data_IF_452661569536
#
_entry.id   IF_452661569536
#
_cell.length_a   1.000
_cell.length_b   1.000
_cell.length_c   1.000
_cell.angle_alpha   90.00
_cell.angle_beta   90.00
_cell.angle_gamma   90.00
#
_symmetry.space_group_name_H-M   'P 1'
#
loop_
_entity.id
_entity.type
_entity.pdbx_description
1 polymer ?
#
# COMPACT_ATOMS: atom_id res chain seq x y z
N UNK A 1 -13.77 -12.31 -0.40
CA UNK A 1 -13.51 -12.22 0.65
C UNK A 1 -13.74 -10.47 0.78
N UNK A 2 -14.37 -10.27 1.60
CA UNK A 2 -14.32 -8.82 2.50
C UNK A 2 -12.81 -8.46 3.25
N UNK A 3 -12.14 -9.19 3.67
CA UNK A 3 -10.71 -8.89 3.88
C UNK A 3 -10.17 -8.67 2.80
N UNK A 4 -10.32 -9.01 1.55
CA UNK A 4 -8.98 -8.74 0.63
C UNK A 4 -9.24 -7.99 -0.01
N UNK A 5 -10.60 -7.47 -0.38
CA UNK A 5 -11.90 -6.58 -0.39
C UNK A 5 -10.88 -4.72 0.32
N UNK A 6 -11.27 -4.92 1.47
CA UNK A 6 -10.36 -3.99 2.53
C UNK A 6 -8.86 -3.46 2.41
N UNK A 7 -8.41 -4.30 2.08
CA UNK A 7 -6.90 -4.60 1.75
C UNK A 7 -6.63 -3.46 0.50
N UNK A 8 -7.32 -4.15 -0.29
CA UNK A 8 -7.22 -3.44 -2.03
C UNK A 8 -7.97 -1.51 -1.70
N UNK A 9 -8.68 -1.65 -0.84
CA UNK A 9 -8.89 -0.24 -0.76
C UNK A 9 -8.59 0.62 0.37
N UNK A 10 -7.92 0.04 0.97
CA UNK A 10 -6.90 0.50 1.75
C UNK A 10 -5.50 1.03 0.91
N UNK A 11 -5.11 0.35 0.11
CA UNK A 11 -3.85 0.16 -0.62
C UNK A 11 -4.26 1.21 -1.91
N UNK A 12 -5.18 1.34 -2.45
CA UNK A 12 -5.91 2.56 -3.22
C UNK A 12 -6.16 3.63 -3.11
N UNK A 13 -6.76 3.93 -1.22
CA UNK A 13 -7.21 4.75 -1.15
C UNK A 13 -5.51 5.70 -0.47
N UNK A 14 -4.63 4.98 -0.09
CA UNK A 14 -3.23 5.57 0.19
C UNK A 14 -2.59 5.81 -0.72
N UNK A 15 -2.95 5.23 -1.76
CA UNK A 15 -2.33 5.82 -2.95
C UNK A 15 -2.64 7.20 -3.77
N UNK A 16 -4.42 6.97 -3.52
CA UNK A 16 -4.76 8.62 -4.05
C UNK A 16 -4.55 9.32 -3.11
N UNK A 17 -4.62 9.58 -1.47
CA UNK A 17 -4.37 10.71 -0.95
C UNK A 17 -2.53 11.11 -0.56
N UNK A 18 -1.74 9.93 -0.83
CA UNK A 18 -0.33 10.45 -0.90
C UNK A 18 0.18 10.87 -2.65
N UNK A 19 -0.89 10.77 -3.33
CA UNK A 19 -0.22 11.29 -4.76
C UNK A 19 -0.86 12.81 -4.81
N UNK A 20 0.06 13.72 -6.17
CA UNK A 20 -0.06 14.74 -6.26
C UNK A 20 -1.62 14.80 -7.50
N UNK A 21 -1.92 16.16 -7.74
CA UNK A 21 -3.03 16.18 -8.90
C UNK A 21 -2.18 15.89 -10.18
N UNK A 22 -3.03 15.46 -10.91
CA UNK A 22 -2.77 14.63 -12.01
C UNK A 22 -2.18 13.48 -12.28
N UNK A 23 -1.82 12.81 -10.77
CA UNK A 23 -1.00 11.83 -11.10
C UNK A 23 -2.13 10.53 -11.35
N UNK A 24 -1.29 9.45 -10.79
CA UNK A 24 -2.03 8.08 -11.81
C UNK A 24 -1.62 7.00 -10.29
N UNK A 25 -2.55 6.22 -10.72
CA UNK A 25 -2.87 5.13 -9.75
C UNK A 25 -2.67 3.52 -10.49
N UNK A 26 -1.90 2.64 -10.35
CA UNK A 26 -2.52 1.53 -11.19
C UNK A 26 -2.46 0.29 -10.30
N UNK A 27 -3.75 -0.39 -10.44
CA UNK A 27 -4.18 -1.94 -9.95
C UNK A 27 -3.94 -2.86 -10.66
N UNK A 28 -2.97 -3.83 -10.03
CA UNK A 28 -2.70 -4.78 -11.11
C UNK A 28 -2.96 -5.79 -10.24
N UNK A 29 -3.77 -6.81 -11.41
CA UNK A 29 -4.19 -8.56 -10.14
C UNK A 29 -2.85 -9.62 -11.18
N UNK A 30 -2.42 -10.42 -10.85
CA UNK A 30 -1.78 -12.25 -11.69
C UNK A 30 -1.98 -13.00 -11.02
N UNK A 31 -1.60 -14.06 -11.79
CA UNK A 31 -1.87 -15.41 -11.04
C UNK A 31 -0.97 -16.29 -11.88
N UNK A 32 -0.36 -16.86 -10.83
CA UNK A 32 0.97 -17.60 -11.57
C UNK A 32 0.66 -18.42 -10.63
N UNK A 33 0.49 -20.24 -11.18
CA UNK A 33 0.48 -21.69 -10.68
C UNK A 33 -0.75 -21.12 -9.39
N UNK A 34 0.05 -21.51 -7.99
CA UNK A 34 -0.82 -21.12 -6.70
C UNK A 34 -0.42 -19.72 -6.12
N UNK A 35 0.18 -18.61 -6.99
CA UNK A 35 -0.20 -17.78 -6.26
C UNK A 35 -0.81 -16.60 -6.94
N UNK A 36 -1.51 -15.68 -6.25
CA UNK A 36 -1.99 -14.65 -6.46
C UNK A 36 -1.41 -13.51 -6.08
N UNK A 37 -1.04 -12.40 -7.08
CA UNK A 37 -0.17 -11.18 -7.07
C UNK A 37 -0.93 -9.96 -6.84
N UNK A 38 -1.39 -9.16 -5.96
CA UNK A 38 -1.65 -7.86 -6.31
C UNK A 38 -0.85 -6.51 -6.43
N UNK A 39 -0.80 -5.80 -7.12
CA UNK A 39 -0.02 -4.61 -7.17
C UNK A 39 -1.06 -2.92 -7.26
N UNK A 40 -0.22 -2.25 -6.37
CA UNK A 40 -0.84 -0.81 -6.11
C UNK A 40 0.31 -0.16 -6.29
N UNK A 41 -0.17 0.54 -7.82
CA UNK A 41 1.54 1.62 -7.80
C UNK A 41 0.86 3.00 -8.18
N UNK A 42 1.59 3.81 -7.39
CA UNK A 42 1.06 5.38 -7.65
C UNK A 42 1.99 5.69 -8.28
N UNK A 43 2.14 7.27 -8.99
CA UNK A 43 3.30 8.44 -8.77
C UNK A 43 3.14 9.68 -7.90
N UNK A 44 3.17 9.17 -6.60
CA UNK A 44 3.35 10.48 -5.52
C UNK A 44 4.39 10.11 -4.97
N UNK A 45 4.41 10.51 -4.05
CA UNK A 45 6.11 11.12 -3.37
C UNK A 45 6.93 10.23 -3.06
N UNK A 46 6.83 8.92 -3.06
CA UNK A 46 7.37 7.63 -2.60
C UNK A 46 7.55 7.75 -0.87
N UNK A 47 7.91 6.68 -0.76
CA UNK A 47 8.16 6.52 0.43
C UNK A 47 10.02 6.27 0.92
N UNK A 48 10.87 7.25 1.45
CA UNK A 48 12.13 6.53 1.92
C UNK A 48 12.55 5.45 2.13
N UNK A 49 13.41 4.80 1.87
CA UNK A 49 13.75 3.18 1.63
C UNK A 49 14.12 2.40 3.40
N UNK A 50 14.77 3.59 4.16
CA UNK A 50 14.67 3.48 5.56
C UNK A 50 13.55 3.46 6.56
N UNK A 51 12.71 3.84 6.02
CA UNK A 51 11.43 4.20 6.09
C UNK A 51 10.20 3.17 5.85
N UNK A 52 10.21 2.33 5.12
CA UNK A 52 9.28 1.35 4.22
C UNK A 52 8.63 0.57 5.12
N UNK A 53 9.59 -0.28 6.23
CA UNK A 53 8.79 -1.32 7.37
C UNK A 53 8.15 -0.59 8.10
N UNK A 54 8.47 0.79 8.45
CA UNK A 54 7.38 1.61 9.73
C UNK A 54 6.63 1.54 9.08
N UNK A 55 6.09 1.86 7.94
CA UNK A 55 4.89 2.72 7.19
C UNK A 55 3.84 1.57 7.52
N UNK A 56 4.11 0.31 8.31
CA UNK A 56 2.68 -0.65 8.99
C UNK A 56 2.51 -0.72 10.08
N UNK A 57 3.23 0.15 10.89
CA UNK A 57 2.98 0.26 12.23
C UNK A 57 2.09 1.39 12.97
N UNK A 58 1.10 1.14 13.38
CA UNK A 58 -0.41 1.85 13.75
C UNK A 58 0.31 3.18 14.15
N UNK A 59 -0.53 4.32 13.69
CA UNK A 59 -0.27 5.52 13.99
C UNK A 59 0.85 6.22 12.83
N UNK A 60 1.79 5.44 12.56
CA UNK A 60 2.93 5.92 11.90
C UNK A 60 2.87 6.69 10.62
N UNK A 61 3.78 7.98 10.60
CA UNK A 61 3.40 8.68 9.08
C UNK A 61 4.44 8.96 8.81
N UNK A 62 4.87 9.04 7.34
CA UNK A 62 5.99 9.67 6.92
C UNK A 62 6.22 11.23 6.91
N UNK A 63 4.96 11.70 6.35
CA UNK A 63 4.97 13.07 6.78
C UNK A 63 3.76 13.52 7.73
N UNK A 64 4.18 14.01 8.81
CA UNK A 64 2.94 13.90 9.88
C UNK A 64 2.29 15.03 9.69
N UNK A 65 2.85 16.61 8.99
CA UNK A 65 1.78 17.85 9.04
C UNK A 65 0.96 17.33 7.75
N UNK A 66 1.37 16.96 6.70
CA UNK A 66 0.59 16.38 5.79
C UNK A 66 -0.22 15.35 5.46
N UNK A 67 -0.02 14.25 6.15
CA UNK A 67 -1.02 13.39 6.64
C UNK A 67 -2.03 14.24 7.80
N UNK A 68 -2.06 14.61 8.45
CA UNK A 68 -3.00 15.41 9.62
C UNK A 68 -3.90 16.50 8.64
N UNK A 69 -3.21 17.28 6.86
CA UNK A 69 -3.87 18.11 6.52
C UNK A 69 -5.02 17.02 5.60
N UNK A 70 -4.39 15.39 5.50
CA UNK A 70 -5.35 14.68 4.45
C UNK A 70 -6.07 13.85 5.38
N UNK A 71 -6.33 13.95 6.89
CA UNK A 71 -7.31 13.52 7.40
C UNK A 71 -6.95 12.04 8.06
N UNK A 72 -5.85 11.46 7.56
CA UNK A 72 -5.35 10.32 8.14
C UNK A 72 -4.83 10.09 9.05
N UNK A 73 -5.40 8.52 9.72
CA UNK A 73 -4.84 8.28 11.13
C UNK A 73 -3.53 7.59 11.33
N UNK A 74 -3.08 6.95 10.35
CA UNK A 74 -1.65 5.84 10.07
C UNK A 74 -2.39 4.60 10.76
N UNK A 75 -3.83 4.08 10.28
CA UNK A 75 -4.16 2.69 10.73
C UNK A 75 -4.38 2.01 9.35
N UNK A 76 -4.74 2.60 7.97
CA UNK A 76 -5.00 1.81 7.13
C UNK A 76 -3.69 1.08 6.13
N UNK A 77 -2.52 0.84 6.39
CA UNK A 77 -1.14 0.26 6.09
C UNK A 77 -1.17 -1.05 7.54
N UNK A 78 -1.16 -0.73 8.90
CA UNK A 78 -1.29 -1.24 9.84
C UNK A 78 -2.44 -2.71 9.15
N UNK A 79 -3.82 -2.34 9.08
CA UNK A 79 -4.94 -2.90 8.71
C UNK A 79 -4.53 -3.94 7.50
N UNK A 80 -3.87 -2.91 6.49
CA UNK A 80 -3.18 -4.07 5.09
C UNK A 80 -2.51 -5.58 5.97
N UNK A 81 -1.14 -4.96 6.55
CA UNK A 81 -0.72 -5.71 6.70
C UNK A 81 -1.07 -6.52 7.49
N UNK A 82 -1.80 -6.58 8.33
CA UNK A 82 -2.50 -7.87 9.45
C UNK A 82 -3.55 -8.21 8.21
N UNK A 83 -4.24 -8.09 7.57
CA UNK A 83 -5.16 -9.19 6.49
C UNK A 83 -3.76 -9.48 5.89
N UNK A 84 -2.92 -9.18 5.66
CA UNK A 84 -2.09 -10.31 4.26
C UNK A 84 -1.18 -11.37 6.09
N UNK A 85 -1.21 -10.82 6.91
CA UNK A 85 -0.73 -11.78 7.57
C UNK A 85 -1.73 -12.65 8.07
N UNK A 86 -2.81 -12.90 7.89
CA UNK A 86 -4.02 -13.71 8.17
C UNK A 86 -3.92 -14.65 7.18
N UNK A 87 -3.62 -13.85 5.96
CA UNK A 87 -3.75 -15.02 4.84
C UNK A 87 -2.65 -15.63 4.31
N UNK A 88 -1.72 -15.67 5.59
CA UNK A 88 -0.40 -16.34 5.28
C UNK A 88 0.19 -16.00 3.66
N UNK A 89 0.09 -14.28 3.89
CA UNK A 89 0.82 -13.72 2.37
C UNK A 89 1.91 -12.88 2.95
N UNK A 90 2.05 -12.19 2.16
CA UNK A 90 3.45 -11.51 2.12
C UNK A 90 3.27 -10.02 1.42
N UNK A 91 4.32 -9.01 1.75
CA UNK A 91 3.67 -7.71 0.91
C UNK A 91 5.04 -7.13 1.40
N UNK A 92 5.67 -6.19 0.24
CA UNK A 92 6.00 -5.57 -0.07
C UNK A 92 6.26 -4.02 -0.64
N UNK A 93 7.33 -3.26 -0.26
CA UNK A 93 7.21 -2.05 -0.80
C UNK A 93 8.08 -1.69 -1.29
N UNK A 94 8.49 -1.01 -2.56
CA UNK A 94 9.30 -0.54 -3.36
C UNK A 94 9.10 0.87 -4.24
N UNK A 95 9.96 1.60 -4.82
CA UNK A 95 10.04 2.48 -5.41
C UNK A 95 9.73 1.99 -6.87
N UNK A 96 8.36 3.23 -7.37
CA UNK A 96 8.55 2.91 -8.60
C UNK A 96 8.53 4.02 -9.49
N UNK A 97 9.72 3.07 -10.88
CA UNK A 97 10.23 3.80 -11.42
C UNK A 97 9.79 4.79 -12.14
N UNK A 98 8.71 5.06 -12.70
CA UNK A 98 8.44 6.44 -12.87
C UNK A 98 8.22 7.78 -11.81
N UNK A 99 8.24 7.44 -10.60
CA UNK A 99 8.49 8.22 -9.74
C UNK A 99 6.81 8.01 -8.62
N UNK A 100 7.15 7.82 -6.85
CA UNK A 100 5.68 7.09 -6.27
C UNK A 100 6.22 5.49 -5.65
N UNK A 101 5.55 4.69 -4.98
CA UNK A 101 5.58 3.97 -4.63
C UNK A 101 4.79 2.79 -5.01
N UNK A 102 5.48 1.36 -5.07
CA UNK A 102 4.92 0.03 -5.45
C UNK A 102 4.68 -0.52 -3.92
N UNK A 103 3.24 -0.90 -3.88
CA UNK A 103 2.85 -2.02 -2.92
C UNK A 103 2.37 -3.15 -3.69
N UNK A 104 3.64 -4.19 -3.37
CA UNK A 104 3.00 -5.56 -3.62
C UNK A 104 2.26 -6.62 -2.59
N UNK A 105 1.55 -7.56 -3.14
CA UNK A 105 1.17 -8.24 -2.18
C UNK A 105 1.09 -9.73 -2.63
N UNK A 106 1.30 -10.96 -2.31
CA UNK A 106 1.30 -12.17 -2.91
C UNK A 106 0.69 -13.17 -1.91
N UNK A 107 -0.20 -13.60 -1.91
CA UNK A 107 -1.02 -14.85 -1.78
C UNK A 107 -0.91 -16.18 -2.05
N UNK A 108 -0.95 -17.36 -1.64
CA UNK A 108 -0.79 -18.34 -1.74
C UNK A 108 -2.39 -18.86 -1.69
N UNK A 109 -2.57 -19.38 -2.89
CA UNK A 109 -3.87 -20.36 -3.07
C UNK A 109 -3.70 -21.68 -2.18
#
# INVERSE_FOLDING_TARGET
DILIYRLVYNLVENAIKYNHPGGQVTVSASRKEKHVCLSVADTGNGIPEELRERVFEPFFRVDKSRSRALGGVGLGLALVHEIVRVHDGSITVRSNPSGGTVFEVMFTQ
#
